data_IF_770452808968
#
_entry.id   IF_770452808968
#
_cell.length_a   1.000
_cell.length_b   1.000
_cell.length_c   1.000
_cell.angle_alpha   90.00
_cell.angle_beta   90.00
_cell.angle_gamma   90.00
#
_symmetry.space_group_name_H-M   'P 1'
#
loop_
_entity.id
_entity.type
_entity.pdbx_description
1 polymer ?
#
# COMPACT_ATOMS: atom_id res chain seq x y z
N UNK A 1 -3.97 -1.44 -16.42
CA UNK A 1 -2.73 -1.68 -15.19
C UNK A 1 -2.27 -3.19 -15.00
N UNK A 2 -1.13 -3.47 -15.16
CA UNK A 2 -0.50 -4.82 -14.39
C UNK A 2 -0.22 -4.45 -12.65
N UNK A 3 -0.05 -5.08 -11.96
CA UNK A 3 0.88 -4.87 -10.85
C UNK A 3 2.11 -5.05 -10.56
N UNK A 4 2.58 -5.90 -11.97
CA UNK A 4 3.92 -5.42 -11.98
C UNK A 4 4.39 -4.03 -12.68
N UNK A 5 3.45 -3.30 -13.50
CA UNK A 5 3.85 -2.28 -13.69
C UNK A 5 3.94 -1.29 -12.94
N UNK A 6 2.74 -1.30 -11.67
CA UNK A 6 2.58 -0.89 -10.82
C UNK A 6 3.66 -0.72 -10.03
N UNK A 7 3.74 -1.75 -9.64
CA UNK A 7 5.44 -2.45 -8.73
C UNK A 7 6.63 -2.02 -8.95
N UNK A 8 7.21 -1.82 -10.11
CA UNK A 8 7.90 -1.01 -10.46
C UNK A 8 8.42 0.31 -10.41
N UNK A 9 6.67 1.20 -10.57
CA UNK A 9 6.90 2.82 -10.49
C UNK A 9 6.95 2.75 -8.98
N UNK A 10 6.10 2.31 -7.99
CA UNK A 10 6.71 2.47 -6.67
C UNK A 10 8.13 1.97 -6.16
N UNK A 11 8.60 0.92 -6.68
CA UNK A 11 10.28 0.86 -6.48
C UNK A 11 10.99 2.02 -6.67
N UNK A 12 10.96 2.22 -8.10
CA UNK A 12 11.69 3.38 -8.73
C UNK A 12 11.71 5.19 -7.91
N UNK A 13 10.52 5.08 -7.08
CA UNK A 13 10.40 6.20 -6.42
C UNK A 13 11.07 5.85 -5.36
N UNK A 14 11.09 5.01 -4.66
CA UNK A 14 11.58 4.33 -3.27
C UNK A 14 13.10 4.59 -3.54
N UNK A 15 13.40 3.82 -4.80
CA UNK A 15 14.90 3.23 -5.13
C UNK A 15 16.01 5.47 -5.18
N UNK A 16 15.02 5.74 -6.33
CA UNK A 16 15.46 7.21 -6.38
C UNK A 16 15.83 8.11 -5.23
N UNK A 17 14.88 8.14 -4.51
CA UNK A 17 14.57 8.87 -2.80
C UNK A 17 15.86 8.45 -2.28
N UNK A 18 16.43 6.95 -2.35
CA UNK A 18 17.64 6.32 -1.11
C UNK A 18 17.51 6.85 0.17
N UNK A 19 16.74 7.40 0.38
CA UNK A 19 16.58 7.74 2.08
C UNK A 19 15.73 7.10 2.91
N UNK A 20 17.15 6.44 4.16
CA UNK A 20 16.20 5.60 4.97
C UNK A 20 15.03 5.63 5.98
N UNK A 21 15.08 7.13 6.01
CA UNK A 21 13.51 7.95 6.67
C UNK A 21 12.67 8.00 5.87
N UNK A 22 12.40 7.57 4.84
CA UNK A 22 11.46 7.55 3.55
C UNK A 22 10.41 7.02 4.43
N UNK A 23 9.02 7.16 4.53
CA UNK A 23 7.89 6.56 4.88
C UNK A 23 6.88 6.77 3.59
N UNK A 24 5.95 5.98 3.21
CA UNK A 24 5.54 6.21 2.16
C UNK A 24 4.09 5.49 2.80
N UNK A 25 2.41 5.85 2.58
CA UNK A 25 1.02 5.80 2.37
C UNK A 25 0.86 5.45 1.39
N UNK A 26 0.28 3.82 0.99
CA UNK A 26 -0.66 3.34 -0.05
C UNK A 26 -1.57 4.38 -0.36
N UNK A 27 -2.04 4.11 -1.11
CA UNK A 27 -3.13 5.03 -1.23
C UNK A 27 -4.40 4.57 -2.39
N UNK A 28 -5.17 3.91 -1.94
CA UNK A 28 -6.06 2.90 -2.62
C UNK A 28 -7.50 3.63 -2.97
N UNK A 29 -7.52 4.09 -4.21
CA UNK A 29 -8.95 5.07 -4.24
C UNK A 29 -9.76 4.60 -5.46
N UNK A 30 -9.61 4.13 -5.93
CA UNK A 30 -10.34 3.32 -7.25
C UNK A 30 -11.07 4.14 -8.25
N UNK A 31 -12.19 4.51 -6.85
CA UNK A 31 -13.61 5.85 -7.89
C UNK A 31 -12.78 6.66 -8.15
N UNK A 32 -11.67 7.40 -7.64
CA UNK A 32 -10.97 8.46 -8.78
C UNK A 32 -9.43 8.11 -9.58
N UNK A 33 -9.11 7.29 -9.27
CA UNK A 33 -7.57 6.94 -9.89
C UNK A 33 -7.89 5.73 -10.83
N UNK A 34 -9.26 5.47 -11.04
CA UNK A 34 -9.58 4.20 -12.30
C UNK A 34 -8.61 2.79 -12.03
N UNK A 35 -7.75 2.55 -11.03
CA UNK A 35 -6.82 1.82 -11.08
C UNK A 35 -7.20 1.31 -8.90
N UNK A 36 -6.93 -0.03 -9.05
CA UNK A 36 -6.85 -0.67 -8.17
C UNK A 36 -5.52 -1.17 -7.51
N UNK A 37 -5.37 -1.46 -6.24
CA UNK A 37 -4.15 -1.82 -5.61
C UNK A 37 -4.56 -3.13 -5.46
N UNK A 38 -4.22 -4.33 -6.00
CA UNK A 38 -4.23 -5.60 -5.47
C UNK A 38 -3.46 -5.85 -3.91
N UNK A 39 -4.20 -6.98 -3.46
CA UNK A 39 -3.08 -7.55 -1.98
C UNK A 39 -1.92 -8.26 -2.36
N UNK A 40 -2.08 -8.67 -3.68
CA UNK A 40 -0.50 -9.59 -4.23
C UNK A 40 0.20 -7.87 -4.36
N UNK A 41 -0.09 -6.93 -4.72
CA UNK A 41 0.82 -5.66 -5.14
C UNK A 41 1.43 -5.34 -4.23
N UNK A 42 0.60 -5.15 -2.95
CA UNK A 42 0.84 -4.76 -1.39
C UNK A 42 1.73 -5.50 -0.92
N UNK A 43 1.75 -6.88 -0.78
CA UNK A 43 2.53 -8.07 0.05
C UNK A 43 3.97 -7.82 -0.43
N UNK A 44 3.40 -7.37 -2.15
CA UNK A 44 5.03 -7.64 -2.63
C UNK A 44 5.95 -6.59 -2.33
N UNK A 45 5.18 -5.30 -2.05
CA UNK A 45 6.14 -4.01 -1.39
C UNK A 45 6.27 -4.11 0.00
N UNK A 46 5.48 -4.51 0.90
CA UNK A 46 6.01 -4.95 1.88
C UNK A 46 6.73 -5.57 2.17
N UNK A 47 7.17 -6.75 1.57
CA UNK A 47 8.28 -7.77 1.32
C UNK A 47 9.55 -6.76 0.95
N UNK A 48 9.37 -6.56 -0.05
CA UNK A 48 10.68 -5.94 -0.81
C UNK A 48 11.10 -4.06 -0.30
N UNK A 49 10.35 -3.73 0.40
CA UNK A 49 10.68 -2.18 1.32
C UNK A 49 10.08 -2.15 2.62
N UNK A 50 10.05 -3.22 3.36
CA UNK A 50 9.62 -3.18 5.17
C UNK A 50 9.16 -1.65 5.48
N UNK A 51 10.83 -0.99 5.35
CA UNK A 51 11.11 0.38 6.24
C UNK A 51 10.49 1.21 5.07
N UNK A 52 10.16 1.45 4.23
CA UNK A 52 9.25 2.37 3.62
C UNK A 52 8.22 2.59 3.26
N UNK A 53 7.52 1.32 3.26
CA UNK A 53 5.91 1.25 3.08
C UNK A 53 5.42 1.31 4.44
N UNK A 54 4.59 2.11 5.02
CA UNK A 54 4.49 2.35 6.81
C UNK A 54 2.79 2.53 6.76
N UNK A 55 2.15 2.03 5.68
CA UNK A 55 0.42 1.82 5.71
C UNK A 55 0.32 2.11 4.35
N UNK A 56 -1.42 1.82 4.66
CA UNK A 56 -2.13 1.79 3.82
C UNK A 56 -3.42 2.94 3.79
N UNK A 57 -3.90 3.77 2.79
CA UNK A 57 -4.92 4.47 3.41
C UNK A 57 -6.09 3.81 2.06
N UNK A 58 -7.36 3.40 3.08
CA UNK A 58 -8.11 2.59 1.60
C UNK A 58 -9.53 4.07 1.93
N UNK A 59 -9.74 4.19 0.70
CA UNK A 59 -11.04 4.96 0.27
C UNK A 59 -11.29 4.13 -1.15
N UNK A 60 -11.58 2.91 -0.73
CA UNK A 60 -12.16 2.55 -1.99
C UNK A 60 -13.84 2.30 -1.49
N UNK A 61 -14.04 2.74 -0.13
CA UNK A 61 -15.49 2.22 0.46
C UNK A 61 -15.93 0.91 0.61
N UNK A 62 -15.27 -0.55 0.43
CA UNK A 62 -15.16 -1.49 0.30
C UNK A 62 -14.84 -2.02 1.46
N UNK A 63 -15.27 -3.00 3.08
CA UNK A 63 -14.91 -3.22 4.08
C UNK A 63 -14.12 -4.28 3.59
N UNK A 64 -14.80 -5.29 3.11
CA UNK A 64 -14.29 -6.77 2.59
C UNK A 64 -12.51 -6.81 2.78
N UNK A 65 -12.47 -5.64 1.62
CA UNK A 65 -10.85 -4.97 1.05
C UNK A 65 -10.18 -4.65 1.64
N UNK A 66 -10.43 -3.63 2.92
CA UNK A 66 -10.62 -3.38 4.27
C UNK A 66 -10.05 -3.99 5.35
N UNK A 67 -10.69 -5.13 5.32
CA UNK A 67 -10.13 -5.93 6.26
C UNK A 67 -9.00 -6.97 6.19
N UNK A 68 -9.22 -7.73 4.66
CA UNK A 68 -8.05 -7.78 4.43
C UNK A 68 -6.85 -7.13 3.87
N UNK A 69 -6.73 -6.10 4.07
CA UNK A 69 -5.45 -4.76 4.02
C UNK A 69 -5.00 -4.69 5.24
N UNK A 70 -6.15 -5.05 6.34
CA UNK A 70 -5.60 -4.88 8.27
C UNK A 70 -4.93 -5.97 8.43
N UNK A 71 -5.18 -6.90 8.41
CA UNK A 71 -4.85 -8.65 7.99
C UNK A 71 -3.34 -8.91 8.02
N UNK A 72 -3.45 -8.65 6.26
CA UNK A 72 -1.97 -8.58 5.76
C UNK A 72 -0.75 -7.35 6.67
N UNK A 73 -1.83 -5.98 6.33
CA UNK A 73 -0.45 -5.24 7.26
C UNK A 73 0.18 -5.61 8.83
N UNK A 74 -1.19 -6.51 9.45
CA UNK A 74 -0.45 -6.47 10.90
C UNK A 74 0.17 -7.82 11.20
N UNK A 75 -0.07 -8.40 9.71
CA UNK A 75 1.44 -9.77 9.52
C UNK A 75 3.04 -8.96 9.70
N UNK A 76 3.17 -8.11 9.05
CA UNK A 76 4.22 -7.24 8.39
C UNK A 76 4.87 -6.16 9.72
N UNK A 77 4.59 -6.45 10.81
CA UNK A 77 4.83 -5.69 11.72
C UNK A 77 5.05 -3.83 11.57
N UNK A 78 4.28 -3.79 10.41
CA UNK A 78 3.52 -2.32 9.61
C UNK A 78 2.84 -2.03 11.63
N UNK A 79 3.31 -1.16 12.32
CA UNK A 79 2.32 -0.20 13.10
C UNK A 79 1.11 -0.56 12.22
N UNK A 80 0.03 -1.00 12.88
CA UNK A 80 -1.10 -0.98 11.75
C UNK A 80 -1.44 0.71 12.08
N UNK A 81 -1.43 0.97 10.84
CA UNK A 81 -2.06 2.76 10.50
C UNK A 81 -3.09 2.78 9.00
N UNK A 82 -4.15 1.86 9.06
CA UNK A 82 -4.50 1.69 7.93
C UNK A 82 -5.55 3.05 8.63
N UNK A 83 -5.86 3.92 7.77
CA UNK A 83 -6.68 5.24 8.18
C UNK A 83 -7.65 4.91 6.78
N UNK A 84 -8.95 4.61 8.04
CA UNK A 84 -10.10 4.05 6.73
C UNK A 84 -10.81 5.82 6.67
N UNK A 85 -11.50 6.63 5.70
CA UNK A 85 -11.98 7.31 6.03
C UNK A 85 -13.38 7.48 5.48
N UNK A 86 -13.98 6.16 5.59
CA UNK A 86 -15.42 5.49 5.51
C UNK A 86 -15.94 5.64 7.01
N UNK A 87 -15.88 5.79 7.75
CA UNK A 87 -16.06 6.18 9.35
C UNK A 87 -16.51 8.06 10.04
#
# INVERSE_FOLDING_TARGET
>A
MSDEGLFRAYASVIEAIGDARLKIYLYHIPPVSQVGLSLTLIERLLKAYPDAIAGIKDSSGDWNNTASLIDDMSIHGATPRTLNSAL
#
